data_IF_526943397466
#
_entry.id   IF_526943397466
#
_cell.length_a   1.000
_cell.length_b   1.000
_cell.length_c   1.000
_cell.angle_alpha   90.00
_cell.angle_beta   90.00
_cell.angle_gamma   90.00
#
_symmetry.space_group_name_H-M   'P 1'
#
loop_
_entity.id
_entity.type
_entity.pdbx_description
1 polymer ?
#
# COMPACT_ATOMS: atom_id res chain seq x y z
N UNK A 1 -15.70 10.90 13.42
CA UNK A 1 -15.62 11.21 11.83
C UNK A 1 -13.64 10.96 11.63
N UNK A 2 -13.85 9.82 11.51
CA UNK A 2 -12.46 9.44 10.28
C UNK A 2 -11.40 10.82 9.91
N UNK A 3 -10.70 11.33 10.10
CA UNK A 3 -9.72 12.28 9.42
C UNK A 3 -9.41 11.83 8.02
N UNK A 4 -10.40 12.56 7.26
CA UNK A 4 -10.49 11.74 5.75
C UNK A 4 -9.03 12.81 5.19
N UNK A 5 -8.40 13.56 5.91
CA UNK A 5 -7.10 13.95 5.69
C UNK A 5 -5.96 12.95 5.67
N UNK A 6 -5.97 12.04 6.70
CA UNK A 6 -5.42 10.95 6.86
C UNK A 6 -5.55 9.76 6.05
N UNK A 7 -6.43 9.29 5.67
CA UNK A 7 -6.80 8.37 4.70
C UNK A 7 -6.13 8.39 3.24
N UNK A 8 -6.78 9.74 3.12
CA UNK A 8 -6.56 10.17 1.57
C UNK A 8 -4.90 10.74 1.73
N UNK A 9 -4.03 11.11 2.66
CA UNK A 9 -2.61 11.17 2.30
C UNK A 9 -1.96 9.82 1.98
N UNK A 10 -2.19 9.06 2.97
CA UNK A 10 -1.79 7.26 2.85
C UNK A 10 -2.24 6.79 1.39
N UNK A 11 -3.47 6.61 1.33
CA UNK A 11 -3.87 5.84 0.19
C UNK A 11 -3.11 6.57 -0.86
N UNK A 12 -2.92 7.88 -1.07
CA UNK A 12 -2.39 8.40 -2.16
C UNK A 12 -0.95 8.24 -2.64
N UNK A 13 -0.34 8.07 -1.57
CA UNK A 13 1.06 7.62 -1.51
C UNK A 13 1.68 6.24 -2.10
N UNK A 14 0.11 4.92 -1.30
CA UNK A 14 0.54 3.81 -1.77
C UNK A 14 0.39 3.60 -3.36
N UNK A 15 -0.95 4.94 -3.46
CA UNK A 15 -1.11 4.71 -5.59
C UNK A 15 0.16 4.90 -5.97
N UNK A 16 0.91 6.14 -5.67
CA UNK A 16 2.23 6.45 -6.05
C UNK A 16 3.49 5.71 -6.15
N UNK A 17 3.23 4.99 -5.01
CA UNK A 17 4.30 3.90 -4.99
C UNK A 17 3.81 2.88 -6.02
N UNK A 18 2.84 2.35 -5.95
CA UNK A 18 2.49 1.49 -7.49
C UNK A 18 2.99 1.86 -8.45
N UNK A 19 2.71 2.93 -8.76
CA UNK A 19 3.13 3.77 -10.16
C UNK A 19 4.65 3.38 -10.15
N UNK A 20 5.54 3.68 -9.00
CA UNK A 20 6.88 3.96 -9.24
C UNK A 20 7.35 2.45 -9.53
N UNK A 21 6.89 1.62 -8.96
CA UNK A 21 7.22 -0.29 -8.19
C UNK A 21 6.55 -0.39 -10.37
N UNK A 22 5.75 -0.01 -10.94
CA UNK A 22 5.65 -0.82 -12.51
C UNK A 22 6.60 0.27 -13.66
N UNK A 23 7.31 1.36 -12.89
CA UNK A 23 8.28 2.04 -13.65
C UNK A 23 9.40 1.37 -13.79
N UNK A 24 9.34 0.24 -12.73
CA UNK A 24 11.08 -0.44 -12.00
C UNK A 24 11.60 0.06 -11.48
N UNK A 25 10.96 1.22 -10.77
CA UNK A 25 11.83 1.79 -9.52
C UNK A 25 11.75 0.70 -8.58
N UNK A 26 13.22 0.57 -7.42
CA UNK A 26 13.29 0.60 -6.00
C UNK A 26 12.32 1.39 -5.24
N UNK A 27 11.40 1.16 -4.91
CA UNK A 27 10.38 1.19 -3.57
C UNK A 27 10.36 0.18 -2.16
N UNK A 28 11.41 -0.26 -1.98
CA UNK A 28 10.54 -1.32 -1.18
C UNK A 28 11.28 -1.03 0.51
N UNK A 29 12.47 -0.41 0.57
CA UNK A 29 12.80 0.44 1.89
C UNK A 29 11.86 2.02 2.09
N UNK A 30 11.35 2.14 1.06
CA UNK A 30 10.41 3.71 0.91
C UNK A 30 8.94 3.43 1.73
N UNK A 31 8.70 2.52 0.94
CA UNK A 31 7.33 1.68 0.96
C UNK A 31 7.26 1.12 2.63
N UNK A 32 8.07 0.30 2.90
CA UNK A 32 8.54 -0.40 4.30
C UNK A 32 8.80 0.77 5.47
N UNK A 33 8.90 2.14 4.73
CA UNK A 33 8.49 3.08 6.36
C UNK A 33 7.83 3.47 5.88
N UNK A 34 7.00 4.09 4.67
CA UNK A 34 5.79 4.41 4.60
C UNK A 34 4.52 3.55 5.54
N UNK A 35 5.16 2.33 5.09
CA UNK A 35 3.79 1.31 6.11
C UNK A 35 3.95 1.86 7.25
N UNK A 36 5.17 1.82 7.94
CA UNK A 36 5.42 1.63 9.50
C UNK A 36 4.94 3.10 9.82
N UNK A 37 4.73 4.48 9.58
CA UNK A 37 4.70 5.84 9.28
C UNK A 37 2.85 6.00 9.84
N UNK A 38 2.22 4.71 8.57
CA UNK A 38 1.12 5.07 8.67
C UNK A 38 0.09 4.33 9.86
N UNK A 39 1.11 3.11 10.26
CA UNK A 39 0.78 2.42 11.53
C UNK A 39 0.49 3.49 12.93
N UNK A 40 1.92 3.46 12.92
CA UNK A 40 2.20 4.70 14.09
C UNK A 40 1.18 6.08 14.20
N UNK A 41 0.89 6.78 12.99
CA UNK A 41 0.19 7.66 13.11
C UNK A 41 -1.81 7.48 12.91
N UNK A 42 -2.02 5.91 12.77
CA UNK A 42 -3.44 5.45 12.76
C UNK A 42 -3.39 5.30 14.57
N UNK A 43 -2.12 5.07 15.18
CA UNK A 43 -2.82 4.66 16.52
C UNK A 43 -2.51 6.42 17.12
N UNK A 44 -1.93 7.44 17.15
CA UNK A 44 -2.01 8.60 17.01
C UNK A 44 -3.63 9.00 16.72
N UNK A 45 -3.84 9.42 16.08
CA UNK A 45 -5.23 9.30 15.36
C UNK A 45 -6.50 9.10 16.48
N UNK A 46 -6.27 7.59 17.01
CA UNK A 46 -7.15 6.60 17.35
C UNK A 46 -6.96 7.14 18.65
N UNK A 47 -5.80 7.98 19.39
CA UNK A 47 -5.72 8.21 20.62
C UNK A 47 -6.59 9.54 20.76
N UNK A 48 -6.31 10.26 20.01
CA UNK A 48 -6.89 11.84 19.81
C UNK A 48 -8.12 12.16 19.09
N UNK A 49 -8.54 11.58 18.39
CA UNK A 49 -9.92 11.60 17.25
C UNK A 49 -10.78 10.43 16.88
N UNK A 50 -10.37 9.06 18.12
CA UNK A 50 -11.65 8.57 17.67
C UNK A 50 -10.99 7.16 17.21
N UNK A 51 -11.57 5.69 17.50
CA UNK A 51 -10.94 4.79 17.19
C UNK A 51 -10.71 4.50 15.29
N UNK A 52 -9.95 3.45 14.52
CA UNK A 52 -10.59 2.88 13.68
C UNK A 52 -9.81 3.41 12.12
N UNK A 53 -9.05 4.33 12.53
CA UNK A 53 -8.28 4.85 11.28
C UNK A 53 -7.24 4.18 10.40
N UNK A 54 -6.74 3.09 11.15
CA UNK A 54 -6.05 2.17 10.57
C UNK A 54 -6.81 1.28 9.37
N UNK A 55 -8.12 0.63 10.51
CA UNK A 55 -8.87 0.41 9.48
C UNK A 55 -9.50 0.68 8.25
N UNK A 56 -9.96 2.04 7.97
CA UNK A 56 -10.04 3.01 7.24
C UNK A 56 -9.56 3.47 6.20
N UNK A 57 -8.20 3.16 6.59
CA UNK A 57 -7.06 3.37 5.61
C UNK A 57 -6.76 2.03 4.82
N UNK A 58 -7.05 1.01 5.43
CA UNK A 58 -6.76 -0.45 4.22
C UNK A 58 -8.25 -0.68 3.57
N UNK A 59 -9.52 -0.30 4.15
CA UNK A 59 -10.35 0.13 3.35
C UNK A 59 -10.23 0.77 1.85
N UNK A 60 -9.49 2.49 2.20
CA UNK A 60 -9.40 2.99 1.39
C UNK A 60 -8.51 2.43 -0.10
N UNK A 61 -7.11 2.06 1.03
CA UNK A 61 -6.24 1.07 -0.32
C UNK A 61 -7.32 0.04 -0.92
N UNK A 62 -7.51 -0.62 -0.69
CA UNK A 62 -8.84 -2.06 -1.31
C UNK A 62 -9.88 -0.85 -2.29
N UNK A 63 -10.32 0.33 -2.18
CA UNK A 63 -11.14 0.57 -3.05
C UNK A 63 -10.07 1.55 -4.26
N UNK A 64 -8.95 2.07 -4.11
CA UNK A 64 -8.24 2.42 -5.04
C UNK A 64 -7.63 1.30 -5.96
N UNK A 65 -7.47 0.24 -5.25
CA UNK A 65 -6.91 -0.92 -5.85
C UNK A 65 -8.20 -1.52 -7.04
N UNK A 66 -9.23 -1.25 -6.82
CA UNK A 66 -10.35 -1.37 -7.74
C UNK A 66 -10.71 -0.36 -9.03
N UNK A 67 -10.08 1.08 -8.43
CA UNK A 67 -10.23 2.00 -9.09
C UNK A 67 -9.41 2.21 -10.64
N UNK A 68 -8.28 1.50 -10.40
CA UNK A 68 -7.12 1.90 -11.35
C UNK A 68 -8.05 1.07 -12.69
N UNK A 69 -7.56 1.77 -13.86
CA UNK A 69 -8.16 0.96 -14.90
C UNK A 69 -6.83 0.90 -15.99
N UNK A 70 -5.64 0.88 -15.55
CA UNK A 70 -4.31 0.41 -16.09
C UNK A 70 -4.17 1.48 -17.62
N UNK A 71 -3.48 2.51 -16.96
CA UNK A 71 -3.34 3.99 -18.21
C UNK A 71 -1.73 3.33 -18.45
N UNK A 72 -1.51 2.77 -19.48
CA UNK A 72 -0.12 2.30 -20.28
C UNK A 72 1.01 3.83 -19.57
N UNK A 73 1.59 3.07 -18.25
CA UNK A 73 3.02 4.16 -18.18
C UNK A 73 4.47 3.95 -19.16
N UNK A 74 4.57 2.64 -19.76
CA UNK A 74 4.77 2.42 -20.38
C UNK A 74 5.07 2.01 -22.25
N UNK A 75 5.96 2.20 -23.07
CA UNK A 75 5.22 1.67 -24.43
C UNK A 75 5.00 0.25 -24.52
N UNK A 76 3.79 0.05 -25.29
CA UNK A 76 3.70 -1.60 -25.19
C UNK A 76 3.56 -2.37 -24.77
N UNK A 77 3.24 -1.54 -23.36
CA UNK A 77 2.51 -2.34 -22.18
C UNK A 77 0.72 -2.55 -21.99
N UNK A 78 0.91 -3.97 -22.16
CA UNK A 78 -0.69 -4.17 -21.91
C UNK A 78 -1.56 -3.44 -20.89
N UNK A 79 -1.94 -2.76 -20.95
CA UNK A 79 -3.03 -1.96 -19.87
C UNK A 79 -4.31 -3.20 -19.03
N UNK A 80 -4.26 -4.11 -19.18
CA UNK A 80 -5.12 -4.96 -18.58
C UNK A 80 -3.95 -6.01 -17.32
N UNK A 81 -2.82 -6.04 -18.01
CA UNK A 81 -1.38 -6.46 -16.99
C UNK A 81 -0.69 -5.19 -16.17
N UNK A 82 -0.73 -4.39 -16.64
CA UNK A 82 -0.78 -3.42 -15.59
C UNK A 82 -1.91 -2.66 -14.43
N UNK A 83 -3.02 -2.76 -14.79
CA UNK A 83 -4.14 -2.70 -14.05
C UNK A 83 -4.17 -3.74 -13.27
N UNK A 84 -3.65 -5.54 -13.85
CA UNK A 84 -3.17 -6.60 -12.68
C UNK A 84 -2.56 -6.30 -11.58
N UNK A 85 -1.08 -5.68 -12.42
CA UNK A 85 0.02 -5.34 -11.14
C UNK A 85 -0.44 -4.51 -10.18
N UNK A 86 -0.93 -3.29 -10.72
CA UNK A 86 -1.10 -1.75 -9.71
C UNK A 86 -2.51 -2.77 -8.70
N UNK A 87 -3.34 -3.41 -9.01
CA UNK A 87 -4.11 -4.06 -8.16
C UNK A 87 -3.26 -4.76 -7.30
N UNK A 88 -2.51 -5.74 -7.63
CA UNK A 88 -2.14 -6.66 -6.74
C UNK A 88 -1.15 -5.86 -5.59
N UNK A 89 -0.29 -4.82 -6.46
CA UNK A 89 0.48 -4.03 -5.27
C UNK A 89 -0.36 -3.62 -4.14
N UNK A 90 -1.49 -3.11 -4.38
CA UNK A 90 -2.25 -2.22 -3.33
C UNK A 90 -2.76 -2.91 -2.66
N UNK A 91 -3.31 -4.27 -2.83
CA UNK A 91 -3.92 -5.73 -2.23
C UNK A 91 -2.69 -5.68 -1.36
N UNK A 92 -1.59 -6.03 -1.86
CA UNK A 92 -0.57 -6.37 -1.21
C UNK A 92 -0.18 -5.44 0.52
N UNK A 93 -0.25 -4.52 0.10
CA UNK A 93 0.07 -3.26 1.45
C UNK A 93 -1.23 -3.58 1.94
N UNK A 94 -2.59 -3.52 1.95
CA UNK A 94 -3.28 -3.67 2.67
C UNK A 94 -3.80 -4.35 3.44
N UNK A 95 -2.95 -5.66 2.63
CA UNK A 95 -2.66 -7.05 3.51
C UNK A 95 -1.52 -7.12 4.68
N UNK A 96 -0.57 -6.91 4.56
CA UNK A 96 0.56 -5.92 5.27
C UNK A 96 0.08 -5.00 6.39
N UNK A 97 -0.65 -3.86 6.20
CA UNK A 97 -1.54 -3.20 6.95
C UNK A 97 -2.63 -3.92 7.94
N UNK A 98 -2.99 -4.71 7.40
CA UNK A 98 -4.15 -5.41 8.22
C UNK A 98 -3.20 -6.76 8.92
N UNK A 99 -1.73 -6.85 8.80
CA UNK A 99 -1.54 -7.76 10.03
C UNK A 99 -0.48 -7.08 11.36
N UNK A 100 -0.81 -7.59 12.16
CA UNK A 100 0.27 -7.17 13.80
C UNK A 100 1.43 -6.76 13.06
N UNK A 101 1.97 -5.75 14.37
CA UNK A 101 3.18 -4.97 13.80
C UNK A 101 4.36 -5.68 14.08
N UNK A 102 5.10 -6.21 13.00
CA UNK A 102 6.63 -7.29 13.03
C UNK A 102 6.32 -7.80 11.91
N UNK A 103 5.89 -7.66 11.11
CA UNK A 103 5.71 -8.26 9.97
C UNK A 103 5.58 -6.97 8.65
N UNK A 104 7.04 -7.56 7.50
CA UNK A 104 7.31 -6.53 6.54
C UNK A 104 7.45 -7.16 5.80
N UNK A 105 6.63 -6.32 4.67
CA UNK A 105 6.49 -6.73 2.87
C UNK A 105 7.87 -6.78 2.55
N UNK A 106 8.56 -7.46 1.60
CA UNK A 106 9.49 -7.72 0.75
C UNK A 106 9.27 -8.11 -0.33
N UNK A 107 9.73 -7.83 -1.54
CA UNK A 107 9.95 -8.11 -2.98
C UNK A 107 10.62 -8.80 -3.31
N UNK A 108 9.93 -10.39 -3.21
CA UNK A 108 10.95 -11.43 -3.32
C UNK A 108 11.48 -11.45 -5.15
N UNK A 109 13.02 -11.57 -5.00
CA UNK A 109 13.62 -11.73 -6.64
C UNK A 109 12.90 -12.58 -7.77
N UNK A 110 12.61 -12.02 -8.84
CA UNK A 110 12.01 -12.84 -9.85
C UNK A 110 10.90 -13.55 -9.08
N UNK A 111 9.61 -12.86 -8.45
CA UNK A 111 8.06 -13.41 -8.61
C UNK A 111 7.61 -11.88 -8.62
N UNK A 112 6.41 -12.17 -8.85
CA UNK A 112 5.44 -10.27 -9.11
C UNK A 112 4.87 -11.03 -7.96
N UNK A 113 5.25 -9.92 -6.67
CA UNK A 113 4.01 -9.59 -6.01
C UNK A 113 5.44 -9.30 -4.29
N UNK A 114 4.75 -8.73 -3.53
CA UNK A 114 4.84 -7.91 -2.16
C UNK A 114 5.13 -9.19 -1.73
N UNK A 115 5.95 -10.41 -0.72
CA UNK A 115 5.95 -11.35 0.05
C UNK A 115 6.61 -10.48 1.23
N UNK A 116 5.51 -11.23 1.97
CA UNK A 116 5.03 -10.92 3.41
C UNK A 116 6.34 -11.94 4.51
N UNK A 117 7.41 -11.40 5.17
CA UNK A 117 7.86 -12.32 5.90
C UNK A 117 7.73 -11.68 7.53
N UNK A 118 7.47 -12.70 8.47
CA UNK A 118 7.62 -12.13 9.82
C UNK A 118 8.80 -12.54 10.13
N UNK A 119 9.33 -10.95 11.04
CA UNK A 119 10.65 -10.82 11.81
C UNK A 119 10.16 -11.39 13.17
N UNK A 120 11.31 -12.84 13.07
CA UNK A 120 11.33 -12.79 14.83
C UNK A 120 12.15 -12.03 15.20
N UNK A 121 11.52 -11.60 16.92
CA UNK A 121 11.90 -10.52 17.66
C UNK A 121 13.28 -11.03 18.01
#
# INVERSE_FOLDING_TARGET
MIEESFVRLYAHDFVQFAGRSELGQDVDEALTRRVREARSHAVLMDRHKGSDHLAALIERVRDEAGRFVGRPMLKDTDPAAAAGRHKRFLVDIADVLSEPEGVVAHRAEGKPGLQIRRLDA
#
